data_IF_470235469571
#
_entry.id   IF_470235469571
#
_cell.length_a   1.000
_cell.length_b   1.000
_cell.length_c   1.000
_cell.angle_alpha   90.00
_cell.angle_beta   90.00
_cell.angle_gamma   90.00
#
_symmetry.space_group_name_H-M   'P 1'
#
loop_
_entity.id
_entity.type
_entity.pdbx_description
1 polymer ?
#
# COMPACT_ATOMS: atom_id res chain seq x y z
N UNK A 1 -76.68 -9.36 11.90
CA UNK A 1 -75.85 -10.52 11.63
C UNK A 1 -74.92 -10.20 10.25
N UNK A 2 -73.41 -10.26 10.15
CA UNK A 2 -72.16 -9.75 10.50
C UNK A 2 -71.23 -9.20 9.43
N UNK A 3 -70.39 -8.59 9.97
CA UNK A 3 -69.40 -7.97 9.24
C UNK A 3 -68.16 -8.37 9.50
N UNK A 4 -68.02 -9.34 8.38
CA UNK A 4 -66.60 -9.68 8.12
C UNK A 4 -65.71 -9.00 7.74
N UNK A 5 -64.49 -8.73 8.58
CA UNK A 5 -63.38 -7.66 8.47
C UNK A 5 -62.27 -8.98 8.29
N UNK A 6 -61.92 -8.50 6.66
CA UNK A 6 -60.67 -9.55 6.67
C UNK A 6 -59.11 -8.87 6.74
N UNK A 7 -58.56 -9.73 7.98
CA UNK A 7 -57.25 -9.25 8.10
C UNK A 7 -56.17 -9.45 7.12
N UNK A 8 -55.23 -8.23 6.84
CA UNK A 8 -54.36 -8.71 6.05
C UNK A 8 -52.96 -9.05 7.03
N UNK A 9 -52.42 -10.11 6.99
CA UNK A 9 -51.54 -10.50 7.47
C UNK A 9 -50.23 -10.00 6.60
N UNK A 10 -49.55 -8.85 7.11
CA UNK A 10 -48.33 -8.50 6.49
C UNK A 10 -47.20 -9.15 7.31
N UNK A 11 -46.52 -10.13 6.08
CA UNK A 11 -45.43 -10.99 6.52
C UNK A 11 -44.31 -10.42 6.56
N UNK A 12 -43.66 -9.82 7.24
CA UNK A 12 -42.11 -8.88 7.70
C UNK A 12 -41.15 -10.26 6.76
N UNK A 13 -40.52 -9.97 5.91
CA UNK A 13 -39.42 -11.07 5.53
C UNK A 13 -38.37 -10.35 6.33
N UNK A 14 -37.79 -10.37 7.69
CA UNK A 14 -36.66 -10.41 7.89
C UNK A 14 -35.54 -10.65 7.12
N UNK A 15 -35.00 -10.16 6.14
CA UNK A 15 -33.78 -10.50 5.99
C UNK A 15 -32.36 -10.96 6.95
N UNK A 16 -31.78 -11.86 7.07
CA UNK A 16 -30.86 -12.18 7.49
C UNK A 16 -29.89 -11.71 7.09
N UNK A 17 -29.63 -10.18 7.83
CA UNK A 17 -28.02 -10.02 7.74
C UNK A 17 -27.10 -11.16 8.47
N UNK A 18 -25.87 -11.36 7.69
CA UNK A 18 -24.84 -12.11 8.08
C UNK A 18 -23.90 -11.25 9.03
N UNK A 19 -24.57 -11.61 10.19
CA UNK A 19 -23.68 -11.12 11.50
C UNK A 19 -22.70 -12.05 11.57
N UNK A 20 -21.49 -11.23 11.64
CA UNK A 20 -19.93 -12.06 11.78
C UNK A 20 -20.17 -12.70 13.01
N UNK A 21 -19.93 -14.15 12.89
CA UNK A 21 -19.70 -14.59 14.19
C UNK A 21 -18.47 -14.56 15.45
N UNK A 22 -19.06 -14.09 15.72
CA UNK A 22 -18.23 -13.14 17.03
C UNK A 22 -17.36 -14.79 17.80
N UNK A 23 -15.72 -14.44 17.95
CA UNK A 23 -14.55 -15.43 18.38
C UNK A 23 -14.78 -15.28 19.53
N UNK A 24 -14.03 -15.84 20.55
CA UNK A 24 -13.67 -15.51 21.95
C UNK A 24 -12.46 -15.91 21.63
N UNK A 25 -11.61 -14.69 22.61
CA UNK A 25 -10.33 -14.52 23.10
C UNK A 25 -10.22 -14.63 24.55
N UNK A 26 -9.99 -15.48 24.75
CA UNK A 26 -9.84 -15.73 26.37
C UNK A 26 -11.79 -15.26 26.69
N UNK A 27 -11.51 -14.33 27.51
CA UNK A 27 -13.03 -13.88 28.06
C UNK A 27 -13.37 -12.67 27.34
N UNK A 28 -12.56 -12.75 26.19
CA UNK A 28 -13.19 -10.92 25.29
C UNK A 28 -13.76 -11.84 23.81
N UNK A 29 -14.70 -11.41 23.35
CA UNK A 29 -15.52 -11.62 22.34
C UNK A 29 -14.79 -10.88 21.31
N UNK A 30 -14.49 -11.07 20.12
CA UNK A 30 -14.13 -10.10 19.04
C UNK A 30 -14.50 -10.55 17.57
N UNK A 31 -14.62 -9.15 16.87
CA UNK A 31 -15.11 -9.76 15.29
C UNK A 31 -13.33 -10.00 14.46
N UNK A 32 -13.81 -11.46 13.64
CA UNK A 32 -12.32 -11.72 13.17
C UNK A 32 -11.94 -11.24 12.06
N UNK A 33 -13.05 -10.32 11.46
CA UNK A 33 -12.60 -9.42 10.73
C UNK A 33 -11.91 -8.36 10.29
N UNK A 34 -11.74 -7.95 12.02
CA UNK A 34 -11.17 -6.53 12.47
C UNK A 34 -9.99 -6.69 13.31
N UNK A 35 -9.70 -8.36 14.04
CA UNK A 35 -9.03 -8.71 14.68
C UNK A 35 -8.24 -10.25 14.86
N UNK A 36 -7.20 -10.49 15.26
CA UNK A 36 -6.66 -11.87 15.53
C UNK A 36 -6.37 -12.44 16.98
N UNK A 37 -6.57 -13.53 17.56
CA UNK A 37 -6.19 -13.96 18.70
C UNK A 37 -5.20 -14.64 18.87
N UNK A 38 -3.99 -14.08 19.87
CA UNK A 38 -2.60 -14.85 19.83
C UNK A 38 -3.44 -15.52 21.35
N UNK A 39 -2.56 -16.98 21.04
CA UNK A 39 -2.43 -17.82 22.14
C UNK A 39 -3.83 -17.86 23.46
N UNK A 40 -5.06 -17.14 22.77
CA UNK A 40 -6.45 -17.51 23.41
C UNK A 40 -6.30 -16.09 24.98
N UNK A 41 -5.49 -15.46 24.27
CA UNK A 41 -5.31 -14.64 25.59
C UNK A 41 -4.80 -13.11 25.34
N UNK A 42 -4.39 -12.82 23.91
CA UNK A 42 -3.62 -11.52 23.23
C UNK A 42 -4.64 -11.23 21.79
N UNK A 43 -5.33 -9.67 21.69
CA UNK A 43 -5.83 -9.50 20.28
C UNK A 43 -5.03 -8.67 19.84
N UNK A 44 -4.83 -8.92 18.66
CA UNK A 44 -4.30 -7.88 17.91
C UNK A 44 -5.46 -7.75 16.67
N UNK A 45 -4.62 -5.88 16.07
CA UNK A 45 -5.99 -5.95 14.98
C UNK A 45 -5.26 -6.03 14.02
N UNK A 46 -6.03 -6.47 13.00
CA UNK A 46 -6.25 -6.38 11.48
C UNK A 46 -5.96 -5.07 10.70
N UNK A 47 -4.53 -4.79 10.54
CA UNK A 47 -4.30 -3.26 9.75
C UNK A 47 -4.28 -3.45 8.44
N UNK A 48 -4.91 -2.74 7.14
CA UNK A 48 -4.54 -2.57 5.86
C UNK A 48 -4.56 -3.91 5.32
N UNK A 49 -4.85 -5.14 6.03
CA UNK A 49 -5.58 -5.82 5.20
C UNK A 49 -4.39 -7.22 6.37
N UNK A 50 -3.86 -6.83 7.24
CA UNK A 50 -2.26 -7.40 7.95
C UNK A 50 -2.96 -7.65 9.30
N UNK A 51 -3.52 -9.34 9.05
CA UNK A 51 -3.57 -9.82 10.89
C UNK A 51 -1.93 -9.08 11.50
N UNK A 52 -1.72 -8.09 12.37
CA UNK A 52 -0.74 -8.23 12.75
C UNK A 52 -0.42 -9.02 14.01
N UNK A 53 1.23 -9.30 13.69
CA UNK A 53 1.56 -10.03 14.53
C UNK A 53 1.93 -10.26 16.33
N UNK A 54 2.25 -10.71 16.91
CA UNK A 54 2.64 -10.53 18.28
C UNK A 54 4.07 -11.09 18.57
N UNK A 55 4.42 -9.94 19.55
CA UNK A 55 5.64 -10.11 20.29
C UNK A 55 5.50 -9.65 21.56
N UNK A 56 5.83 -10.35 22.70
CA UNK A 56 5.95 -10.06 24.29
C UNK A 56 5.17 -8.73 24.23
N UNK A 57 3.65 -9.24 24.48
CA UNK A 57 2.96 -8.18 24.63
C UNK A 57 2.34 -6.93 23.64
N UNK A 58 3.26 -6.99 22.06
CA UNK A 58 2.92 -6.27 21.34
C UNK A 58 2.21 -6.29 20.03
N UNK A 59 1.23 -5.52 19.68
CA UNK A 59 1.43 -6.23 17.96
C UNK A 59 2.21 -5.14 17.04
N UNK A 60 3.09 -6.09 16.33
CA UNK A 60 3.50 -5.40 14.97
C UNK A 60 3.52 -5.75 13.66
N UNK A 61 3.99 -4.74 12.48
CA UNK A 61 3.67 -5.43 11.50
C UNK A 61 4.83 -6.19 10.91
N UNK A 62 4.60 -7.42 10.31
CA UNK A 62 5.83 -7.93 9.38
C UNK A 62 6.54 -7.26 8.45
N UNK A 63 6.27 -6.26 7.62
CA UNK A 63 6.27 -5.49 6.88
C UNK A 63 7.64 -4.49 7.41
N UNK A 64 7.92 -4.24 8.49
CA UNK A 64 8.33 -3.55 9.58
C UNK A 64 9.52 -3.99 10.20
N UNK A 65 8.79 -5.50 11.11
CA UNK A 65 9.21 -5.56 12.30
C UNK A 65 9.79 -7.21 12.05
N UNK A 66 10.44 -7.87 13.17
CA UNK A 66 10.76 -9.32 13.42
C UNK A 66 10.53 -9.36 14.79
N UNK A 67 10.44 -10.79 15.35
CA UNK A 67 10.42 -11.22 16.63
C UNK A 67 11.45 -12.56 17.08
N UNK A 68 12.43 -12.22 17.35
CA UNK A 68 13.24 -13.33 17.54
C UNK A 68 13.27 -13.39 19.21
N UNK A 69 13.18 -14.72 19.86
CA UNK A 69 13.25 -14.70 21.18
C UNK A 69 12.43 -13.70 22.41
N UNK A 70 11.47 -13.43 21.89
CA UNK A 70 10.93 -12.19 22.11
C UNK A 70 11.11 -10.85 22.55
N UNK A 71 12.34 -10.68 21.45
CA UNK A 71 12.69 -9.45 21.21
C UNK A 71 12.18 -8.96 19.91
N UNK A 72 11.42 -7.98 20.13
CA UNK A 72 11.10 -7.12 18.70
C UNK A 72 12.08 -6.28 18.10
N UNK A 73 12.60 -6.34 16.72
CA UNK A 73 13.60 -5.64 16.70
C UNK A 73 12.82 -4.97 15.11
N UNK A 74 13.12 -4.14 14.60
CA UNK A 74 12.74 -3.84 13.22
C UNK A 74 13.68 -4.69 12.06
N UNK A 75 12.80 -4.96 10.90
CA UNK A 75 13.28 -5.53 9.79
C UNK A 75 14.77 -4.39 9.44
N UNK A 76 15.70 -4.96 9.25
CA UNK A 76 17.38 -4.54 7.99
C UNK A 76 16.57 -3.88 6.71
N UNK A 77 16.68 -2.14 6.86
CA UNK A 77 16.19 -1.56 5.59
C UNK A 77 17.43 -2.05 4.65
N UNK A 78 16.45 -1.76 3.62
CA UNK A 78 17.21 -1.89 1.98
C UNK A 78 18.43 -0.48 2.27
N UNK A 79 19.33 -0.84 1.15
CA UNK A 79 20.51 0.13 0.75
C UNK A 79 19.98 0.55 -0.83
N UNK A 80 20.75 1.41 -1.07
CA UNK A 80 20.31 2.13 -2.00
C UNK A 80 20.88 1.36 -3.54
N UNK A 81 21.86 0.58 -3.28
CA UNK A 81 22.16 -0.73 -4.21
C UNK A 81 21.79 -1.73 -4.19
N UNK A 82 20.68 -2.02 -3.82
CA UNK A 82 19.42 -2.74 -4.01
C UNK A 82 17.79 -2.54 -4.49
N UNK A 83 17.69 -2.56 -5.82
CA UNK A 83 16.69 -1.84 -6.29
C UNK A 83 15.41 -3.12 -5.88
N UNK A 84 14.34 -2.83 -6.08
CA UNK A 84 13.00 -3.83 -5.99
C UNK A 84 11.28 -3.14 -6.68
N UNK A 85 11.25 -4.15 -6.82
CA UNK A 85 9.73 -4.10 -7.27
C UNK A 85 8.80 -3.83 -6.07
N UNK A 86 7.05 -3.27 -6.36
CA UNK A 86 6.53 -3.43 -4.94
C UNK A 86 5.18 -4.21 -5.32
N UNK A 87 4.74 -5.30 -4.58
CA UNK A 87 3.30 -5.75 -5.08
C UNK A 87 2.44 -5.25 -3.54
N UNK A 88 1.25 -5.16 -4.30
CA UNK A 88 -0.14 -4.85 -2.96
C UNK A 88 0.13 -6.13 -1.96
N UNK A 89 0.10 -5.86 -1.27
CA UNK A 89 -0.65 -7.08 0.00
C UNK A 89 -1.74 -6.22 0.80
N UNK A 90 -2.95 -7.15 0.44
CA UNK A 90 -4.26 -7.25 1.03
C UNK A 90 -4.88 -8.11 0.81
N UNK A 91 -5.55 -9.55 1.25
CA UNK A 91 -6.02 -10.47 0.64
C UNK A 91 -7.58 -10.58 0.64
N UNK A 92 -7.79 -8.92 1.18
CA UNK A 92 -9.62 -9.22 1.30
C UNK A 92 -9.92 -8.12 -0.13
N UNK A 93 -8.46 -7.55 -0.53
CA UNK A 93 -8.97 -6.78 -1.79
C UNK A 93 -8.96 -6.96 -3.67
N UNK A 94 -9.16 -7.19 -4.53
CA UNK A 94 -9.32 -7.30 -5.56
C UNK A 94 -7.70 -7.16 -6.01
N UNK A 95 -7.16 -6.02 -5.68
CA UNK A 95 -5.65 -5.60 -5.75
C UNK A 95 -4.68 -6.53 -4.85
N UNK A 96 -5.03 -7.19 -4.15
CA UNK A 96 -3.99 -8.29 -3.60
C UNK A 96 -2.98 -9.11 -4.84
N UNK A 97 -1.75 -8.96 -4.60
CA UNK A 97 -0.89 -9.39 -5.22
C UNK A 97 -0.55 -8.99 -6.25
N UNK A 98 -1.11 -7.49 -7.28
CA UNK A 98 -0.99 -6.42 -8.15
C UNK A 98 0.38 -6.07 -8.11
N UNK A 99 1.00 -4.90 -9.03
CA UNK A 99 2.06 -4.76 -9.14
C UNK A 99 1.60 -3.26 -8.96
N UNK A 100 2.49 -2.15 -8.34
CA UNK A 100 2.94 -0.89 -8.35
C UNK A 100 3.57 -0.66 -10.31
N UNK A 101 2.62 0.53 -10.64
CA UNK A 101 3.67 0.16 -11.89
C UNK A 101 3.25 2.33 -12.05
N UNK A 102 4.38 2.52 -12.64
CA UNK A 102 4.73 4.10 -12.81
C UNK A 102 4.49 4.43 -14.20
N UNK A 103 3.40 5.54 -14.45
CA UNK A 103 3.29 6.13 -15.47
C UNK A 103 2.98 7.69 -15.67
N UNK A 104 3.14 8.80 -16.47
CA UNK A 104 3.07 9.90 -16.16
C UNK A 104 3.40 10.64 -15.00
N UNK A 105 4.51 10.11 -14.68
CA UNK A 105 4.86 11.12 -13.43
C UNK A 105 4.13 10.48 -12.26
N UNK A 106 3.31 9.28 -12.34
CA UNK A 106 2.57 8.55 -11.53
C UNK A 106 2.24 7.46 -10.71
N UNK A 107 2.17 6.78 -9.60
CA UNK A 107 2.37 5.47 -9.31
C UNK A 107 0.77 4.81 -9.50
N UNK A 108 0.73 4.26 -10.04
CA UNK A 108 -0.63 3.12 -9.82
C UNK A 108 -0.79 1.95 -9.43
N UNK A 109 -1.93 1.13 -9.31
CA UNK A 109 -1.89 -0.26 -8.99
C UNK A 109 -2.35 -1.13 -10.52
N UNK A 110 -2.18 -2.25 -10.83
CA UNK A 110 -2.49 -2.84 -11.56
C UNK A 110 -2.54 -1.98 -13.04
N UNK A 111 -1.51 -1.17 -13.57
CA UNK A 111 -1.84 -0.11 -14.48
C UNK A 111 -0.68 -0.80 -15.15
N UNK A 112 -0.02 0.33 -16.46
CA UNK A 112 1.03 -0.26 -17.10
C UNK A 112 2.27 1.01 -16.68
N UNK A 113 3.41 0.05 -16.90
CA UNK A 113 4.45 0.75 -16.89
C UNK A 113 5.41 1.69 -17.97
N UNK A 114 5.39 2.47 -17.91
CA UNK A 114 5.77 3.74 -19.15
C UNK A 114 6.98 3.92 -19.07
N UNK A 115 8.17 3.62 -19.90
CA UNK A 115 9.40 3.87 -19.87
C UNK A 115 9.69 4.58 -21.20
N UNK A 116 11.32 4.84 -21.51
CA UNK A 116 11.53 5.51 -22.95
C UNK A 116 13.33 5.22 -22.64
N UNK A 117 13.40 4.51 -24.04
CA UNK A 117 15.42 4.70 -24.41
C UNK A 117 14.91 5.10 -25.32
N UNK A 118 16.02 6.23 -25.60
CA UNK A 118 16.30 7.12 -26.36
C UNK A 118 17.26 6.41 -27.71
N UNK A 119 17.31 6.63 -29.11
CA UNK A 119 17.82 5.41 -29.73
C UNK A 119 19.52 6.03 -29.82
N UNK A 120 19.86 7.31 -29.24
CA UNK A 120 21.30 7.65 -28.50
C UNK A 120 21.78 6.60 -27.97
N UNK A 121 20.96 5.91 -27.05
CA UNK A 121 21.69 4.98 -25.78
C UNK A 121 21.59 4.25 -26.56
N UNK A 122 20.61 3.55 -27.04
CA UNK A 122 20.34 1.99 -27.94
C UNK A 122 20.20 0.63 -27.03
N UNK A 123 21.13 0.30 -26.40
CA UNK A 123 20.92 -0.49 -25.45
C UNK A 123 20.52 0.08 -23.41
N UNK A 124 19.14 -0.03 -23.64
CA UNK A 124 18.56 0.09 -22.35
C UNK A 124 18.14 -1.04 -21.77
N UNK A 125 17.72 -0.91 -20.26
CA UNK A 125 17.12 -1.94 -19.62
C UNK A 125 16.06 -2.54 -20.40
N UNK A 126 14.97 -3.64 -19.80
CA UNK A 126 13.74 -3.77 -20.91
C UNK A 126 13.00 -2.60 -20.55
N UNK A 127 12.60 -2.25 -19.43
CA UNK A 127 11.84 -0.87 -18.70
C UNK A 127 10.01 -1.53 -18.65
N UNK A 128 10.35 -2.94 -18.75
CA UNK A 128 8.68 -3.66 -18.07
C UNK A 128 8.26 -3.33 -17.24
N UNK A 129 8.98 -3.42 -16.03
CA UNK A 129 8.73 -3.31 -14.45
C UNK A 129 9.03 -1.86 -14.16
N UNK A 130 8.00 -1.53 -12.57
CA UNK A 130 8.29 -0.48 -12.09
C UNK A 130 9.23 -1.16 -10.77
N UNK A 131 10.23 -0.27 -11.08
CA UNK A 131 11.47 -0.56 -9.77
C UNK A 131 11.88 0.67 -9.56
N UNK A 132 12.05 0.96 -7.90
CA UNK A 132 12.94 1.89 -6.94
C UNK A 132 13.74 1.60 -6.15
N UNK A 133 14.44 2.37 -5.70
CA UNK A 133 15.75 2.31 -5.06
C UNK A 133 15.73 3.29 -3.68
N UNK A 134 15.80 2.60 -2.31
CA UNK A 134 15.48 3.75 -1.11
C UNK A 134 16.65 4.01 -0.28
N UNK A 135 17.07 5.08 0.23
CA UNK A 135 18.02 5.04 1.04
C UNK A 135 18.16 6.42 1.40
N UNK A 136 18.24 6.22 2.73
CA UNK A 136 18.75 7.88 4.34
C UNK A 136 17.19 8.31 3.87
N UNK A 137 15.87 7.64 4.25
CA UNK A 137 14.72 8.26 4.12
C UNK A 137 14.15 8.45 2.57
N UNK A 138 14.97 8.74 1.43
CA UNK A 138 14.15 9.41 0.50
C UNK A 138 14.04 8.09 -0.72
N UNK A 139 13.69 7.86 -1.59
CA UNK A 139 13.03 6.95 -2.54
C UNK A 139 13.28 7.66 -4.23
N UNK A 140 14.17 7.06 -4.97
CA UNK A 140 13.96 7.41 -6.35
C UNK A 140 13.92 5.99 -7.48
N UNK A 141 13.38 6.35 -8.61
CA UNK A 141 13.12 5.08 -9.50
C UNK A 141 14.39 4.69 -9.91
N UNK A 142 14.43 3.42 -10.22
CA UNK A 142 15.45 2.52 -10.33
C UNK A 142 15.55 2.87 -11.96
N UNK A 143 16.27 4.40 -12.32
CA UNK A 143 16.43 4.61 -13.70
C UNK A 143 17.74 4.64 -14.45
N UNK A 144 18.15 4.17 -15.37
CA UNK A 144 19.81 4.67 -15.39
C UNK A 144 19.83 6.21 -15.93
N UNK A 145 19.02 6.71 -16.00
CA UNK A 145 19.73 8.42 -16.38
C UNK A 145 20.10 8.97 -16.15
N UNK A 146 20.67 9.87 -16.57
CA UNK A 146 21.25 10.42 -15.40
C UNK A 146 20.67 11.96 -14.72
N UNK A 147 21.33 11.85 -13.85
CA UNK A 147 20.83 12.84 -12.45
C UNK A 147 19.04 12.77 -11.27
N UNK A 148 18.94 10.67 -12.14
CA UNK A 148 17.82 9.85 -11.94
C UNK A 148 16.33 9.99 -12.18
N UNK A 149 15.66 9.75 -11.18
CA UNK A 149 14.65 10.18 -10.53
C UNK A 149 13.68 10.04 -9.56
N UNK A 150 13.29 11.40 -8.95
CA UNK A 150 13.31 11.38 -7.14
C UNK A 150 11.53 10.51 -7.23
N UNK A 151 11.35 9.88 -6.55
CA UNK A 151 10.14 9.69 -5.73
C UNK A 151 9.26 10.91 -4.74
N UNK A 152 8.48 11.55 -5.00
CA UNK A 152 7.71 12.49 -4.27
C UNK A 152 6.24 11.98 -3.78
N UNK A 153 5.85 12.32 -2.37
CA UNK A 153 4.41 12.44 -2.16
C UNK A 153 3.65 14.19 -2.76
N UNK A 154 2.94 13.95 -3.51
CA UNK A 154 3.05 15.78 -4.04
C UNK A 154 1.80 16.15 -2.79
N UNK A 155 1.21 17.24 -3.43
CA UNK A 155 0.44 18.59 -2.21
C UNK A 155 -0.74 17.32 -1.59
N UNK A 156 -1.36 16.45 -2.13
CA UNK A 156 -2.41 15.58 -2.19
C UNK A 156 -2.57 14.11 -2.11
N UNK A 157 -0.96 14.21 -1.53
CA UNK A 157 -0.49 12.62 -1.19
C UNK A 157 -0.57 11.75 -1.74
N UNK A 158 -0.63 11.99 -3.15
CA UNK A 158 -0.51 11.09 -4.17
C UNK A 158 1.43 10.46 -4.71
N UNK A 159 1.47 9.51 -4.77
CA UNK A 159 3.17 9.08 -5.33
C UNK A 159 3.32 9.48 -6.88
N UNK A 160 4.40 10.46 -6.95
CA UNK A 160 4.87 10.84 -8.12
C UNK A 160 6.29 10.59 -8.57
N UNK A 161 6.70 10.58 -9.48
CA UNK A 161 8.37 10.97 -9.66
C UNK A 161 8.53 11.82 -10.65
N UNK A 162 10.45 12.70 -10.64
CA UNK A 162 10.58 13.94 -11.23
C UNK A 162 10.75 13.37 -12.87
N UNK A 163 10.54 14.33 -13.41
CA UNK A 163 10.88 13.77 -14.64
C UNK A 163 12.36 14.01 -15.18
N UNK A 164 12.38 12.67 -16.19
CA UNK A 164 13.94 12.27 -16.38
C UNK A 164 14.85 13.68 -16.55
N UNK A 165 16.08 14.05 -16.40
CA UNK A 165 16.96 15.21 -16.59
C UNK A 165 16.37 16.20 -15.69
N UNK A 166 15.15 16.14 -14.68
CA UNK A 166 14.81 17.21 -14.09
C UNK A 166 14.87 17.08 -12.65
N UNK A 167 15.42 18.52 -11.95
CA UNK A 167 15.17 18.35 -10.43
C UNK A 167 13.33 18.91 -9.95
N UNK A 168 13.25 19.03 -10.73
CA UNK A 168 11.65 19.66 -10.72
C UNK A 168 10.43 19.20 -10.07
N UNK A 169 10.45 19.48 -8.74
CA UNK A 169 9.43 18.80 -8.05
C UNK A 169 7.92 19.57 -7.60
N UNK A 170 7.17 19.18 -7.99
CA UNK A 170 5.84 20.19 -7.57
C UNK A 170 5.70 20.69 -6.37
N UNK A 171 5.56 22.03 -6.40
CA UNK A 171 5.39 22.90 -4.72
C UNK A 171 4.21 22.01 -3.65
N UNK A 172 4.91 21.80 -2.50
CA UNK A 172 3.98 21.35 -1.58
C UNK A 172 4.34 19.53 -1.70
N UNK A 173 5.66 19.02 -2.46
CA UNK A 173 5.33 17.75 -2.15
C UNK A 173 6.37 17.36 -1.15
N UNK A 174 6.45 16.08 -0.89
CA UNK A 174 7.55 16.01 0.24
C UNK A 174 8.51 14.40 -0.57
N UNK A 175 9.92 14.59 -0.31
CA UNK A 175 10.53 14.05 -0.58
C UNK A 175 11.41 13.13 0.11
N UNK A 176 10.89 12.90 1.54
CA UNK A 176 11.62 12.01 2.10
C UNK A 176 10.60 11.39 3.38
N UNK A 177 10.92 10.75 4.36
CA UNK A 177 10.06 9.65 4.96
C UNK A 177 9.59 8.38 4.37
N UNK A 178 10.21 8.16 3.43
CA UNK A 178 10.01 6.75 2.95
C UNK A 178 11.23 6.08 3.25
N UNK A 179 11.09 4.20 3.60
CA UNK A 179 11.66 3.40 3.61
C UNK A 179 11.50 1.80 3.26
N UNK A 180 12.45 1.09 3.09
CA UNK A 180 12.49 0.16 2.60
C UNK A 180 12.68 -1.32 3.71
N UNK A 181 12.34 -2.08 3.92
CA UNK A 181 12.94 -3.38 4.40
C UNK A 181 13.09 -4.86 3.79
N UNK A 182 14.22 -5.34 4.12
CA UNK A 182 14.38 -6.62 3.32
C UNK A 182 13.54 -7.72 4.45
N UNK A 183 12.94 -8.45 3.40
CA UNK A 183 12.08 -9.56 3.31
C UNK A 183 11.23 -8.75 4.30
N UNK A 184 10.81 -7.45 4.09
CA UNK A 184 9.32 -6.58 4.62
C UNK A 184 8.54 -6.15 3.22
N UNK A 185 8.28 -4.80 4.04
CA UNK A 185 7.58 -3.72 3.28
C UNK A 185 8.25 -2.34 2.27
N UNK A 186 7.93 -1.89 1.71
CA UNK A 186 7.91 -0.40 1.54
C UNK A 186 7.01 0.54 1.70
N UNK A 187 7.37 1.82 3.16
CA UNK A 187 6.33 2.16 3.85
C UNK A 187 6.73 3.73 3.70
N UNK A 188 5.93 4.33 4.56
CA UNK A 188 5.59 5.77 4.25
C UNK A 188 5.84 6.04 6.06
N UNK A 189 6.52 6.76 6.42
CA UNK A 189 6.85 7.81 7.78
C UNK A 189 6.42 8.81 7.61
N UNK A 190 5.78 9.24 6.79
CA UNK A 190 5.25 10.84 7.05
C UNK A 190 3.68 10.47 7.95
N UNK A 191 3.10 11.75 7.85
CA UNK A 191 2.26 11.95 8.89
C UNK A 191 1.50 11.05 9.67
N UNK A 192 2.15 10.63 10.75
CA UNK A 192 1.91 9.57 11.55
C UNK A 192 2.15 7.86 11.09
N UNK A 193 2.46 7.82 9.95
CA UNK A 193 2.63 6.66 9.63
C UNK A 193 1.25 5.89 9.23
N UNK A 194 -0.08 6.40 8.90
CA UNK A 194 -0.88 6.02 8.78
C UNK A 194 -0.94 4.67 6.89
N UNK A 195 0.44 4.17 6.53
CA UNK A 195 0.31 3.75 5.47
C UNK A 195 0.17 4.24 3.96
N UNK A 196 -0.32 3.42 3.54
CA UNK A 196 -0.67 3.20 2.10
C UNK A 196 -2.14 3.23 2.22
N UNK A 197 -2.69 3.55 0.98
CA UNK A 197 -4.44 3.21 0.44
C UNK A 197 -4.27 2.71 -1.11
N UNK A 198 -4.63 1.99 -1.42
CA UNK A 198 -5.58 1.94 -3.00
C UNK A 198 -7.04 2.34 -2.89
N UNK A 199 -6.89 3.55 -3.92
CA UNK A 199 -7.96 4.09 -3.94
C UNK A 199 -8.70 4.00 -5.48
N UNK A 200 -9.76 3.06 -5.34
CA UNK A 200 -10.39 3.05 -6.81
C UNK A 200 -10.44 3.66 -7.79
N UNK A 201 -10.69 3.69 -8.95
CA UNK A 201 -10.85 4.53 -10.12
C UNK A 201 -11.70 5.59 -10.19
N UNK A 202 -12.60 5.28 -9.55
CA UNK A 202 -14.02 5.82 -9.14
C UNK A 202 -14.09 6.82 -7.82
N UNK A 203 -12.81 6.62 -6.87
CA UNK A 203 -13.13 7.41 -6.06
C UNK A 203 -12.30 9.11 -6.01
N UNK A 204 -12.83 10.11 -4.87
CA UNK A 204 -11.61 10.75 -5.30
C UNK A 204 -10.51 10.99 -4.95
N UNK A 205 -10.03 11.30 -5.68
CA UNK A 205 -8.41 11.36 -5.86
C UNK A 205 -7.70 10.12 -6.66
N UNK A 206 -9.02 9.31 -7.51
CA UNK A 206 -8.69 8.48 -8.94
C UNK A 206 -8.01 8.13 -9.65
N UNK A 207 -6.84 7.36 -10.05
CA UNK A 207 -6.00 7.20 -10.96
C UNK A 207 -6.56 7.20 -12.46
N UNK A 208 -7.40 7.84 -12.87
CA UNK A 208 -8.15 8.08 -14.46
C UNK A 208 -8.69 6.43 -14.41
N UNK A 209 -9.31 6.20 -15.58
CA UNK A 209 -10.11 5.30 -16.08
C UNK A 209 -10.21 3.67 -15.62
N UNK A 210 -8.65 4.08 -15.62
CA UNK A 210 -7.97 2.09 -15.78
C UNK A 210 -7.33 1.58 -14.90
N UNK A 211 -6.84 2.08 -14.03
CA UNK A 211 -6.28 1.80 -12.43
C UNK A 211 -6.36 2.30 -10.96
N UNK A 212 -5.98 1.59 -10.61
CA UNK A 212 -5.75 2.16 -8.69
C UNK A 212 -5.00 2.87 -8.32
N UNK A 213 -5.15 4.16 -7.87
CA UNK A 213 -4.86 5.07 -7.63
C UNK A 213 -4.12 5.18 -6.10
N UNK A 214 -2.58 4.87 -6.30
CA UNK A 214 -1.81 4.32 -4.72
C UNK A 214 -1.54 6.02 -4.12
N UNK A 215 -2.18 6.09 -2.96
CA UNK A 215 -2.25 7.34 -2.12
C UNK A 215 -1.50 7.04 -0.60
N UNK A 216 -0.67 7.84 -0.32
CA UNK A 216 -0.17 7.91 1.29
C UNK A 216 -1.01 8.68 2.11
N UNK A 217 -1.90 7.68 3.23
CA UNK A 217 -3.20 8.20 4.11
C UNK A 217 -1.64 8.89 5.13
N UNK A 218 -2.74 9.91 5.57
CA UNK A 218 -1.92 10.57 6.88
C UNK A 218 -3.44 11.17 7.54
N UNK A 219 -3.13 11.85 8.61
CA UNK A 219 -4.02 12.04 9.99
C UNK A 219 -4.84 13.51 9.03
N UNK A 220 -4.14 14.74 7.28
CA UNK A 220 -4.83 15.32 7.21
C UNK A 220 -5.67 15.13 6.65
N UNK A 221 -5.39 13.93 5.54
CA UNK A 221 -6.11 13.59 4.26
C UNK A 221 -7.09 12.15 4.50
N UNK A 222 -6.96 11.82 5.85
CA UNK A 222 -7.84 10.08 6.22
C UNK A 222 -9.13 10.40 6.00
N UNK A 223 -9.87 11.61 6.33
CA UNK A 223 -11.20 11.93 5.85
C UNK A 223 -11.76 11.96 4.37
N UNK A 224 -11.05 12.29 3.91
CA UNK A 224 -11.30 11.86 2.34
C UNK A 224 -10.46 10.88 1.42
N UNK A 225 -10.32 10.01 2.40
CA UNK A 225 -9.99 8.47 1.52
C UNK A 225 -11.05 7.66 2.44
N UNK A 226 -12.03 8.15 2.83
CA UNK A 226 -13.34 6.90 2.75
C UNK A 226 -13.86 6.07 1.99
N UNK A 227 -13.41 6.08 0.28
CA UNK A 227 -13.66 4.84 -0.47
C UNK A 227 -12.39 4.32 -0.79
N UNK A 228 -11.10 4.78 -0.05
CA UNK A 228 -10.03 4.40 -0.29
C UNK A 228 -9.35 2.83 0.82
N UNK A 229 -9.09 1.79 0.59
CA UNK A 229 -8.64 0.71 1.03
C UNK A 229 -7.39 0.79 1.64
N UNK A 230 -7.05 0.28 2.78
CA UNK A 230 -5.55 0.31 3.67
C UNK A 230 -4.56 -0.82 3.18
N UNK A 231 -3.70 -0.78 2.33
CA UNK A 231 -2.90 -1.86 1.40
C UNK A 231 -1.06 -1.82 2.36
N UNK A 232 -0.79 -2.44 2.32
CA UNK A 232 0.86 -2.75 2.35
C UNK A 232 1.50 -2.76 1.11
N UNK A 233 3.01 -2.87 0.89
CA UNK A 233 3.73 -2.54 -0.68
C UNK A 233 4.82 -3.65 -0.01
N UNK A 234 4.70 -4.77 -0.49
CA UNK A 234 5.76 -5.97 -0.01
C UNK A 234 6.86 -5.48 -1.27
N UNK A 235 7.87 -5.56 0.01
CA UNK A 235 9.37 -5.26 -1.38
C UNK A 235 9.71 -6.51 -1.95
N UNK A 236 9.95 -6.36 -3.15
CA UNK A 236 10.47 -8.06 -3.80
C UNK A 236 11.95 -7.33 -4.66
N UNK A 237 12.47 -7.90 -3.82
CA UNK A 237 14.07 -7.33 -4.08
C UNK A 237 14.56 -7.97 -5.25
N UNK A 238 15.53 -6.84 -6.31
CA UNK A 238 16.04 -7.57 -7.51
C UNK A 238 17.65 -7.49 -7.29
N UNK A 239 18.35 -7.91 -8.40
CA UNK A 239 19.92 -8.55 -8.25
C UNK A 239 20.35 -6.99 -7.92
N UNK A 240 21.14 -6.60 -6.90
CA UNK A 240 22.11 -5.25 -6.94
C UNK A 240 23.01 -4.68 -8.36
N UNK A 241 23.02 -3.01 -8.02
CA UNK A 241 23.68 -2.96 -8.81
C UNK A 241 22.78 -2.93 -10.45
N UNK A 242 21.49 -3.17 -10.52
CA UNK A 242 20.85 -3.12 -12.15
C UNK A 242 19.95 -2.12 -12.28
N UNK A 243 19.72 -1.97 -12.92
CA UNK A 243 18.47 -0.97 -13.49
C UNK A 243 17.51 -1.14 -14.29
N UNK A 244 16.06 -0.84 -14.17
CA UNK A 244 14.83 -1.42 -14.61
C UNK A 244 15.08 -0.81 -16.03
N UNK A 245 14.76 0.46 -16.45
CA UNK A 245 14.45 1.26 -17.16
C UNK A 245 15.32 2.42 -17.78
N UNK A 246 16.00 3.15 -18.51
CA UNK A 246 16.32 4.06 -18.91
C UNK A 246 16.11 5.38 -18.38
N UNK A 247 14.88 5.56 -18.84
CA UNK A 247 13.93 6.23 -17.95
C UNK A 247 12.04 6.47 -17.83
N UNK A 248 11.56 6.31 -16.45
CA UNK A 248 10.16 6.40 -16.49
C UNK A 248 9.49 7.74 -17.24
N UNK A 249 8.44 7.67 -17.75
CA UNK A 249 7.47 8.80 -18.53
C UNK A 249 5.91 8.99 -18.08
#
# INVERSE_FOLDING_TARGET
MARQYLLALAALAFTKGVLSELLNCGSAQYDPTQYVCYDNQFLCPIVSGEPLSYCSGACYSKFQYTCAGNVLAALPPVDSSTPFTLTVSNPTLPVDGKFVTACGRHWSIDGQTCTYCPDQVGDCPAGTVTAVQAAGGGAGMNAEVPGGQLVYLDAFWNVGFTQAHSAGVPAGSTTSGFAAYHGGGFVNLNGNGYGWVACPPTASGGGGEDGWNLVAKNASNADNLGNCYGVNLKVNELGPNTFAAWQYT
#
